data_IF_794616257896
#
_entry.id   IF_794616257896
#
_cell.length_a   1.000
_cell.length_b   1.000
_cell.length_c   1.000
_cell.angle_alpha   90.00
_cell.angle_beta   90.00
_cell.angle_gamma   90.00
#
_symmetry.space_group_name_H-M   'P 1'
#
loop_
_entity.id
_entity.type
_entity.pdbx_description
1 polymer ?
#
# COMPACT_ATOMS: atom_id res chain seq x y z
N UNK A 1 5.49 16.75 1.51
CA UNK A 1 5.41 15.41 1.20
C UNK A 1 4.97 14.84 2.85
N UNK A 2 4.27 14.03 3.06
CA UNK A 2 3.98 13.28 4.14
C UNK A 2 4.04 11.89 4.41
N UNK A 3 4.47 10.90 5.57
CA UNK A 3 4.45 9.95 5.48
C UNK A 3 2.89 9.26 5.78
N UNK A 4 2.43 8.36 4.90
CA UNK A 4 0.82 7.44 4.66
C UNK A 4 0.94 6.52 5.11
N UNK A 5 -0.09 6.11 5.94
CA UNK A 5 -0.09 4.13 6.46
C UNK A 5 -1.58 3.79 5.44
N UNK A 6 -1.46 3.04 4.95
CA UNK A 6 -2.60 2.66 4.59
C UNK A 6 -3.21 1.28 4.75
N UNK A 7 -4.21 1.49 5.33
CA UNK A 7 -4.48 -0.59 6.26
C UNK A 7 -5.67 -1.34 5.02
N UNK A 8 -5.04 -1.63 4.70
CA UNK A 8 -5.89 -2.56 3.46
C UNK A 8 -5.35 -2.22 2.24
N UNK A 9 -4.37 -3.72 1.19
CA UNK A 9 -4.33 -3.73 0.37
C UNK A 9 -5.42 -4.07 -0.63
N UNK A 10 -6.50 -3.92 -0.80
CA UNK A 10 -7.55 -4.28 -1.77
C UNK A 10 -7.41 -2.88 -2.66
N UNK A 11 -8.23 -3.37 -3.71
CA UNK A 11 -8.23 -2.54 -5.04
C UNK A 11 -8.28 -1.17 -4.71
N UNK A 12 -9.50 -0.70 -3.69
CA UNK A 12 -9.49 0.46 -3.59
C UNK A 12 -8.18 1.13 -2.84
N UNK A 13 -7.74 0.20 -1.76
CA UNK A 13 -6.45 0.94 -1.39
C UNK A 13 -5.32 0.66 -1.78
N UNK A 14 -5.20 0.14 -2.54
CA UNK A 14 -4.04 0.14 -3.69
C UNK A 14 -4.03 1.58 -4.50
N UNK A 15 -5.29 1.54 -5.17
CA UNK A 15 -5.47 2.72 -6.21
C UNK A 15 -5.78 4.22 -5.12
N UNK A 16 -5.87 4.02 -4.10
CA UNK A 16 -5.11 5.07 -3.44
C UNK A 16 -3.92 5.58 -2.88
N UNK A 17 -3.40 4.25 -2.77
CA UNK A 17 -1.83 4.01 -2.45
C UNK A 17 -1.29 5.16 -3.70
N UNK A 18 -1.30 4.15 -4.83
CA UNK A 18 -0.89 5.11 -5.83
C UNK A 18 -0.98 6.52 -6.07
N UNK A 19 -2.23 6.37 -5.57
CA UNK A 19 -2.70 8.08 -5.98
C UNK A 19 -1.92 9.50 -5.47
N UNK A 20 -1.54 8.77 -3.74
CA UNK A 20 -1.08 9.51 -2.83
C UNK A 20 0.64 9.56 -3.25
N UNK A 21 1.09 8.23 -3.75
CA UNK A 21 2.38 8.18 -4.19
C UNK A 21 2.76 9.13 -5.40
N UNK A 22 1.87 9.66 -6.43
CA UNK A 22 1.59 10.10 -7.44
C UNK A 22 2.07 11.67 -6.60
N UNK A 23 1.01 12.14 -5.97
CA UNK A 23 1.22 13.49 -5.17
C UNK A 23 2.27 13.98 -4.06
N UNK A 24 3.26 12.56 -4.09
CA UNK A 24 4.76 13.01 -3.22
C UNK A 24 5.00 12.76 -2.08
N UNK A 25 3.65 11.83 -1.85
CA UNK A 25 3.81 11.22 -0.39
C UNK A 25 4.80 9.69 -0.30
N UNK A 26 5.14 9.74 1.23
CA UNK A 26 5.85 8.20 1.09
C UNK A 26 4.63 7.43 2.04
N UNK A 27 4.52 6.33 1.25
CA UNK A 27 2.97 5.17 1.28
C UNK A 27 3.40 3.84 2.02
N UNK A 28 3.20 3.74 2.90
CA UNK A 28 3.29 2.00 3.48
C UNK A 28 1.53 1.45 3.43
N UNK A 29 1.48 0.35 3.25
CA UNK A 29 0.34 -0.34 2.79
C UNK A 29 0.38 -1.86 3.86
N UNK A 30 -0.66 -2.00 4.67
CA UNK A 30 -0.36 -2.62 5.20
C UNK A 30 -2.03 -3.72 4.79
N UNK A 31 -1.40 -5.52 5.10
CA UNK A 31 -2.62 -5.81 4.50
C UNK A 31 -2.24 -7.08 5.41
N UNK A 32 -3.08 -7.95 6.20
CA UNK A 32 -3.27 -9.23 6.72
C UNK A 32 -2.89 -10.45 5.92
N UNK A 33 -2.44 -10.36 4.26
CA UNK A 33 -2.30 -11.62 3.87
C UNK A 33 -1.13 -11.40 3.74
N UNK A 34 -0.60 -12.19 3.70
CA UNK A 34 1.19 -13.03 3.60
C UNK A 34 1.76 -12.77 2.42
N UNK A 35 0.20 -13.50 1.06
CA UNK A 35 0.70 -13.91 -0.03
C UNK A 35 0.30 -12.51 -0.77
N UNK A 36 -0.57 -11.78 -0.58
CA UNK A 36 -1.00 -10.45 -1.03
C UNK A 36 0.40 -9.40 -1.09
N UNK A 37 1.08 -9.45 0.20
CA UNK A 37 2.11 -8.25 0.09
C UNK A 37 3.45 -9.00 -0.81
N UNK A 38 3.51 -9.91 -0.16
CA UNK A 38 4.88 -10.60 -1.36
C UNK A 38 4.21 -10.94 -2.78
N UNK A 39 3.28 -10.92 -3.46
CA UNK A 39 3.01 -10.42 -4.46
C UNK A 39 3.26 -9.34 -5.27
N UNK A 40 2.15 -7.80 -4.30
CA UNK A 40 2.69 -6.62 -4.73
C UNK A 40 4.26 -5.92 -4.20
N UNK A 41 4.86 -7.10 -3.26
CA UNK A 41 6.51 -5.91 -3.19
C UNK A 41 7.32 -6.98 -4.10
N UNK A 42 7.08 -7.74 -4.77
CA UNK A 42 8.30 -8.77 -5.66
C UNK A 42 7.71 -7.78 -7.25
N UNK A 43 6.42 -8.47 -7.79
CA UNK A 43 5.87 -7.97 -8.70
C UNK A 43 5.42 -7.16 -8.91
N UNK A 44 4.98 -5.75 -7.97
CA UNK A 44 4.77 -4.66 -8.00
C UNK A 44 3.78 -4.42 -9.80
N UNK A 45 2.54 -5.39 -8.60
CA UNK A 45 1.23 -5.12 -9.75
C UNK A 45 0.20 -5.90 -8.85
N UNK A 46 -0.98 -5.60 -8.67
CA UNK A 46 -2.05 -6.49 -8.31
C UNK A 46 -2.64 -7.54 -9.05
N UNK A 47 -2.15 -8.44 -9.19
CA UNK A 47 -2.55 -9.22 -10.41
C UNK A 47 -4.06 -9.41 -10.76
N UNK A 48 -4.79 -9.82 -9.95
CA UNK A 48 -6.38 -9.61 -9.30
C UNK A 48 -7.50 -8.49 -9.73
N UNK A 49 -6.86 -7.88 -9.08
CA UNK A 49 -7.81 -6.93 -8.57
C UNK A 49 -7.19 -5.47 -9.34
N UNK A 50 -5.88 -4.99 -9.91
CA UNK A 50 -5.80 -3.84 -10.54
C UNK A 50 -4.48 -4.57 -11.41
N UNK A 51 -4.75 -5.39 -12.73
CA UNK A 51 -3.92 -5.78 -13.56
C UNK A 51 -3.38 -4.92 -14.19
N UNK A 52 -2.38 -5.19 -14.68
CA UNK A 52 -1.58 -3.95 -15.81
C UNK A 52 -1.10 -2.45 -15.12
N UNK A 53 -1.35 -2.07 -13.91
CA UNK A 53 -0.75 -1.42 -12.67
C UNK A 53 0.46 -1.37 -12.09
N UNK A 54 1.61 -0.54 -12.81
CA UNK A 54 2.63 -0.97 -11.93
C UNK A 54 2.90 -0.23 -11.00
N UNK A 55 3.04 -0.67 -9.70
CA UNK A 55 3.21 -0.21 -8.29
C UNK A 55 4.85 0.69 -8.47
N UNK A 56 5.12 1.58 -7.78
CA UNK A 56 6.28 2.31 -7.61
C UNK A 56 7.30 1.70 -6.89
N UNK A 57 8.64 1.46 -6.94
CA UNK A 57 9.32 0.40 -6.31
C UNK A 57 9.53 0.92 -4.72
N UNK A 58 9.51 2.02 -4.51
CA UNK A 58 9.69 2.46 -3.06
C UNK A 58 8.44 2.83 -2.46
N UNK A 59 7.23 2.31 -2.83
CA UNK A 59 6.01 1.90 -2.03
C UNK A 59 6.03 0.76 -1.23
N UNK A 60 5.99 0.97 0.40
CA UNK A 60 6.47 -0.40 1.16
C UNK A 60 4.77 -1.14 1.11
N UNK A 61 4.67 -2.70 1.26
CA UNK A 61 3.82 -3.43 1.74
C UNK A 61 4.15 -4.15 3.00
N UNK A 62 3.54 -4.24 3.86
CA UNK A 62 3.84 -5.10 4.96
C UNK A 62 2.46 -5.70 5.66
N UNK A 63 3.08 -6.96 6.39
CA UNK A 63 2.06 -7.41 7.49
C UNK A 63 2.01 -6.83 8.45
N UNK A 64 3.14 -6.08 8.89
CA UNK A 64 3.39 -5.45 10.56
C UNK A 64 2.60 -4.48 10.20
N UNK A 65 1.31 -4.29 11.05
CA UNK A 65 0.34 -3.21 11.52
C UNK A 65 1.39 -1.98 12.42
N UNK A 66 2.34 -2.19 13.10
CA UNK A 66 2.87 -1.31 13.69
C UNK A 66 4.23 -0.30 12.62
N UNK A 67 4.45 -1.11 11.53
CA UNK A 67 5.40 -0.71 10.49
C UNK A 67 4.40 0.30 9.42
N UNK A 68 3.42 -0.21 9.66
CA UNK A 68 2.27 0.96 8.75
C UNK A 68 1.58 2.07 9.51
N UNK A 69 1.63 1.79 11.19
CA UNK A 69 1.04 2.82 11.70
C UNK A 69 2.60 3.86 12.44
N UNK A 70 3.85 3.44 12.91
CA UNK A 70 4.62 3.88 13.51
C UNK A 70 4.88 5.17 12.22
N UNK A 71 5.20 6.31 13.12
CA UNK A 71 5.82 7.66 12.41
C UNK A 71 4.96 8.38 11.31
N UNK A 72 3.49 7.79 10.68
CA UNK A 72 2.68 8.34 9.68
C UNK A 72 2.22 9.27 10.32
N UNK A 73 2.01 10.72 9.21
CA UNK A 73 1.13 11.38 9.29
C UNK A 73 -0.18 11.23 9.51
N UNK A 74 -0.29 10.35 8.60
CA UNK A 74 -2.17 9.84 8.37
C UNK A 74 -2.03 8.44 8.58
N UNK A 75 -3.12 7.80 8.92
CA UNK A 75 -3.56 6.29 8.26
C UNK A 75 -5.02 6.26 7.83
N UNK A 76 -5.25 5.73 6.92
CA UNK A 76 -6.41 5.37 6.12
C UNK A 76 -6.54 4.16 6.51
N UNK A 77 -7.96 3.98 6.75
CA UNK A 77 -8.76 2.61 6.88
C UNK A 77 -9.19 2.57 5.46
N UNK A 78 -8.83 1.40 4.66
CA UNK A 78 -8.74 1.43 3.39
C UNK A 78 -9.70 -0.56 3.25
N UNK A 79 -10.28 -0.84 4.25
CA UNK A 79 -10.61 -2.28 4.65
C UNK A 79 -12.14 -2.18 4.59
N UNK A 80 -12.98 -3.30 3.98
CA UNK A 80 -14.42 -3.27 3.68
C UNK A 80 -15.04 -3.77 4.79
#
# INVERSE_FOLDING_TARGET
>A
MANVGIMGAGSWGTALALLLHKNGHQVTVWSIDEKEVEMLSTKREHEKKLPGVKIPEDMVFTTDMEQAIAGKAFVVMAVP
#
